data_IF_568626556317
#
_entry.id   IF_568626556317
#
_cell.length_a   1.000
_cell.length_b   1.000
_cell.length_c   1.000
_cell.angle_alpha   90.00
_cell.angle_beta   90.00
_cell.angle_gamma   90.00
#
_symmetry.space_group_name_H-M   'P 1'
#
loop_
_entity.id
_entity.type
_entity.pdbx_description
1 polymer ?
#
# COMPACT_ATOMS: atom_id res chain seq x y z
N UNK A 1 -2.99 -18.44 0.86
CA UNK A 1 -3.39 -19.99 0.44
C UNK A 1 -4.86 -20.09 0.59
N UNK A 2 -5.83 -20.87 -0.32
CA UNK A 2 -6.76 -21.26 -0.24
C UNK A 2 -7.15 -22.17 1.02
N UNK A 3 -6.66 -22.13 1.81
CA UNK A 3 -7.45 -22.77 3.33
C UNK A 3 -7.43 -21.21 4.13
N UNK A 4 -6.52 -20.44 3.84
CA UNK A 4 -7.13 -19.00 4.48
C UNK A 4 -8.30 -18.18 3.96
N UNK A 5 -8.24 -18.24 2.60
CA UNK A 5 -9.61 -18.14 1.58
C UNK A 5 -10.46 -18.42 2.19
N UNK A 6 -10.75 -19.61 2.28
CA UNK A 6 -12.00 -20.53 2.87
C UNK A 6 -12.13 -19.67 4.07
N UNK A 7 -11.71 -19.66 4.87
CA UNK A 7 -11.73 -19.27 6.57
C UNK A 7 -12.44 -17.91 6.50
N UNK A 8 -11.51 -17.22 5.57
CA UNK A 8 -12.23 -15.69 5.31
C UNK A 8 -13.91 -15.66 4.69
N UNK A 9 -14.03 -16.49 3.86
CA UNK A 9 -15.47 -16.59 3.14
C UNK A 9 -16.41 -17.38 4.49
N UNK A 10 -15.50 -18.46 4.78
CA UNK A 10 -16.93 -19.16 6.04
C UNK A 10 -17.22 -17.80 7.09
N UNK A 11 -16.18 -17.13 7.62
CA UNK A 11 -16.56 -15.98 8.50
C UNK A 11 -17.32 -14.90 7.45
N UNK A 12 -17.34 -14.85 6.77
CA UNK A 12 -18.43 -13.53 5.82
C UNK A 12 -17.15 -12.55 6.09
N UNK A 13 -15.81 -12.45 6.51
CA UNK A 13 -15.06 -11.51 6.06
C UNK A 13 -15.23 -10.75 4.67
N UNK A 14 -15.04 -9.09 4.79
CA UNK A 14 -15.04 -8.73 3.52
C UNK A 14 -13.46 -8.48 3.47
N UNK A 15 -13.19 -8.24 1.98
CA UNK A 15 -11.39 -7.99 1.70
C UNK A 15 -11.85 -6.36 1.20
N UNK A 16 -10.91 -5.86 1.15
CA UNK A 16 -10.73 -4.73 0.57
C UNK A 16 -9.27 -4.86 -0.40
N UNK A 17 -9.02 -4.75 -1.62
CA UNK A 17 -8.35 -4.96 -2.54
C UNK A 17 -7.61 -3.72 -3.33
N UNK A 18 -6.55 -3.64 -2.98
CA UNK A 18 -5.74 -2.13 -2.88
C UNK A 18 -4.42 -2.67 -3.86
N UNK A 19 -4.79 -2.43 -4.89
CA UNK A 19 -3.81 -3.09 -6.45
C UNK A 19 -2.76 -2.24 -6.22
N UNK A 20 -2.55 -0.84 -6.13
CA UNK A 20 -1.42 -0.07 -6.38
C UNK A 20 -0.20 0.29 -5.02
N UNK A 21 -1.25 0.20 -3.74
CA UNK A 21 0.15 -0.15 -2.82
C UNK A 21 0.11 -1.27 -3.01
N UNK A 22 -0.41 -2.70 -3.13
CA UNK A 22 0.19 -3.88 -3.08
C UNK A 22 1.27 -3.74 -4.07
N UNK A 23 1.58 -3.30 -5.48
CA UNK A 23 2.63 -3.34 -6.18
C UNK A 23 3.62 -1.99 -5.97
N UNK A 24 3.43 -0.93 -5.34
CA UNK A 24 4.05 -0.18 -4.58
C UNK A 24 5.37 -0.51 -3.62
N UNK A 25 4.31 -1.40 -2.60
CA UNK A 25 5.15 -2.21 -1.75
C UNK A 25 6.08 -3.34 -1.83
N UNK A 26 5.73 -3.69 -3.30
CA UNK A 26 6.09 -5.16 -3.86
C UNK A 26 5.64 -6.40 -3.10
N UNK A 27 4.17 -6.29 -2.44
CA UNK A 27 3.38 -7.13 -1.63
C UNK A 27 3.00 -8.29 -2.23
N UNK A 28 2.87 -8.24 -3.56
CA UNK A 28 2.88 -9.11 -4.59
C UNK A 28 0.65 -8.77 -5.06
N UNK A 29 0.48 -9.40 -5.92
CA UNK A 29 -0.55 -9.85 -6.85
C UNK A 29 -1.39 -10.61 -5.58
N UNK A 30 -2.66 -10.24 -5.25
CA UNK A 30 -3.81 -10.45 -4.29
C UNK A 30 -4.67 -11.74 -5.35
N UNK A 31 -5.08 -12.93 -4.99
CA UNK A 31 -5.21 -13.99 -5.67
C UNK A 31 -6.84 -13.94 -5.99
N UNK A 32 -7.24 -12.47 -6.45
CA UNK A 32 -8.78 -11.95 -6.51
C UNK A 32 -9.89 -13.05 -7.34
N UNK A 33 -9.59 -13.47 -8.74
CA UNK A 33 -10.63 -14.51 -9.01
C UNK A 33 -10.64 -16.10 -7.67
N UNK A 34 -9.61 -16.00 -7.34
CA UNK A 34 -9.69 -17.57 -6.21
C UNK A 34 -10.93 -16.90 -5.14
N UNK A 35 -10.74 -15.85 -4.98
CA UNK A 35 -11.45 -14.81 -3.99
C UNK A 35 -13.21 -15.01 -4.13
N UNK A 36 -13.22 -14.62 -5.22
CA UNK A 36 -14.56 -14.57 -6.18
C UNK A 36 -15.15 -15.47 -6.56
N UNK A 37 -14.68 -16.77 -6.87
CA UNK A 37 -15.27 -17.97 -7.25
C UNK A 37 -15.51 -18.90 -5.66
N UNK A 38 -15.63 -18.68 -5.03
CA UNK A 38 -15.60 -19.16 -3.31
C UNK A 38 -16.76 -18.24 -3.13
N UNK A 39 -17.17 -16.66 -3.76
CA UNK A 39 -17.63 -16.07 -3.06
C UNK A 39 -17.77 -15.30 -2.06
N UNK A 40 -16.74 -14.62 -1.96
CA UNK A 40 -16.18 -13.97 -1.15
C UNK A 40 -16.26 -12.43 -1.56
N UNK A 41 -16.81 -11.85 -0.25
CA UNK A 41 -17.21 -10.16 -0.67
C UNK A 41 -15.81 -9.41 -0.73
N UNK A 42 -15.41 -8.75 -2.12
CA UNK A 42 -14.24 -7.88 -2.34
C UNK A 42 -14.91 -6.85 -2.77
N UNK A 43 -14.04 -6.07 -1.78
CA UNK A 43 -14.07 -4.50 -2.71
C UNK A 43 -12.79 -3.87 -3.17
N UNK A 44 -13.49 -2.90 -3.76
CA UNK A 44 -11.76 -2.33 -3.97
C UNK A 44 -11.58 -0.95 -2.77
N UNK A 45 -10.13 -0.65 -2.67
CA UNK A 45 -9.74 0.50 -2.14
C UNK A 45 -8.28 0.81 -2.03
N UNK A 46 -8.27 2.18 -2.24
CA UNK A 46 -6.98 2.99 -2.12
C UNK A 46 -6.04 2.62 -0.85
N UNK A 47 -6.16 1.62 0.24
CA UNK A 47 -5.19 2.31 1.10
C UNK A 47 -4.74 3.91 1.30
N UNK A 48 -3.64 3.88 2.03
CA UNK A 48 -3.85 4.98 2.69
C UNK A 48 -2.88 6.33 2.11
N UNK A 49 -2.62 7.12 1.69
CA UNK A 49 -1.21 8.25 1.39
C UNK A 49 -0.75 7.85 0.77
N UNK A 50 0.58 7.52 1.57
CA UNK A 50 1.53 7.01 1.72
C UNK A 50 1.76 5.64 0.65
N UNK A 51 0.56 4.54 0.45
CA UNK A 51 1.53 3.62 -0.21
C UNK A 51 0.55 3.67 -1.75
N UNK A 52 -0.35 4.63 -1.62
CA UNK A 52 -1.18 4.79 -3.10
C UNK A 52 -0.41 6.01 -3.55
N UNK A 53 -0.57 7.23 -3.23
CA UNK A 53 -0.33 8.71 -3.68
C UNK A 53 -1.70 9.20 -3.70
N UNK A 54 -2.26 9.29 -4.69
CA UNK A 54 -3.39 9.70 -5.47
C UNK A 54 -4.66 9.61 -4.94
N UNK A 55 -5.23 8.60 -4.56
CA UNK A 55 -6.13 7.60 -4.04
C UNK A 55 -6.90 8.00 -4.99
N UNK A 56 -6.64 7.79 -6.88
CA UNK A 56 -7.72 6.67 -7.99
C UNK A 56 -8.32 5.69 -7.65
N UNK A 57 -9.73 5.93 -7.59
CA UNK A 57 -10.52 4.50 -7.63
C UNK A 57 -10.99 4.24 -8.96
N UNK A 58 -10.76 5.13 -9.78
CA UNK A 58 -11.03 4.45 -11.11
C UNK A 58 -9.63 3.58 -11.84
N UNK A 59 -8.61 4.39 -10.88
CA UNK A 59 -7.19 3.38 -11.57
C UNK A 59 -7.33 2.40 -10.40
N UNK A 60 -7.32 2.82 -9.51
CA UNK A 60 -7.34 1.14 -8.39
C UNK A 60 -8.81 -0.03 -9.18
N UNK A 61 -9.93 0.42 -9.71
CA UNK A 61 -10.98 -0.40 -10.10
C UNK A 61 -10.06 -1.04 -11.51
N UNK A 62 -9.71 -0.27 -12.38
CA UNK A 62 -8.85 -0.81 -14.07
C UNK A 62 -7.61 -1.88 -12.99
N UNK A 63 -6.87 -1.44 -12.71
CA UNK A 63 -5.62 -2.08 -12.42
C UNK A 63 -6.36 -3.54 -11.57
N UNK A 64 -7.21 -3.45 -11.11
CA UNK A 64 -7.94 -5.05 -10.08
C UNK A 64 -7.96 -5.83 -11.46
N UNK A 65 -9.13 -5.29 -12.34
CA UNK A 65 -9.55 -5.93 -13.57
C UNK A 65 -8.25 -6.82 -14.53
N UNK A 66 -7.08 -5.85 -14.59
CA UNK A 66 -5.91 -5.98 -15.33
C UNK A 66 -4.94 -6.91 -14.84
N UNK A 67 -4.82 -6.70 -13.76
CA UNK A 67 -3.61 -7.29 -12.77
C UNK A 67 -4.75 -8.75 -12.69
N UNK A 68 -5.72 -9.10 -12.23
CA UNK A 68 -6.57 -10.61 -12.15
C UNK A 68 -6.54 -10.79 -13.26
N UNK A 69 -6.60 -10.86 -14.75
CA UNK A 69 -6.27 -11.41 -15.92
C UNK A 69 -4.76 -11.81 -16.37
N UNK A 70 -3.83 -10.71 -15.70
CA UNK A 70 -2.91 -11.13 -16.10
C UNK A 70 -2.29 -12.59 -15.46
N UNK A 71 -2.74 -12.44 -14.23
CA UNK A 71 -2.18 -13.30 -12.56
C UNK A 71 -2.81 -15.04 -13.23
N UNK A 72 -4.01 -14.56 -14.12
CA UNK A 72 -4.75 -16.04 -14.35
C UNK A 72 -4.00 -16.06 -15.70
N UNK A 73 -3.18 -15.37 -16.37
CA UNK A 73 -2.95 -15.79 -17.68
C UNK A 73 -4.41 -16.08 -18.75
N UNK A 74 -5.86 -15.38 -18.55
CA UNK A 74 -7.08 -15.67 -18.75
C UNK A 74 -7.86 -14.12 -18.98
N UNK A 75 -7.76 -13.68 -20.52
CA UNK A 75 -8.46 -12.63 -20.39
C UNK A 75 -9.83 -12.27 -20.03
N UNK A 76 -10.52 -13.41 -19.86
CA UNK A 76 -12.07 -13.34 -18.94
C UNK A 76 -12.84 -13.28 -17.35
N UNK A 77 -11.31 -13.74 -16.90
CA UNK A 77 -11.26 -12.85 -15.51
C UNK A 77 -11.67 -11.78 -15.20
N UNK A 78 -12.45 -11.64 -14.38
CA UNK A 78 -12.93 -10.73 -13.52
C UNK A 78 -13.39 -9.12 -14.54
N UNK A 79 -14.34 -9.57 -15.56
CA UNK A 79 -14.77 -8.76 -16.46
C UNK A 79 -15.36 -7.09 -16.13
N UNK A 80 -15.29 -6.22 -16.99
CA UNK A 80 -15.71 -4.89 -16.40
C UNK A 80 -16.90 -4.91 -15.46
N UNK A 81 -17.78 -5.64 -15.70
CA UNK A 81 -19.02 -5.48 -14.94
C UNK A 81 -18.67 -5.75 -13.55
N UNK A 82 -18.14 -6.79 -13.06
CA UNK A 82 -17.54 -7.32 -11.63
C UNK A 82 -16.75 -6.46 -11.08
N UNK A 83 -15.32 -6.02 -11.87
CA UNK A 83 -14.62 -4.69 -11.33
C UNK A 83 -15.34 -4.19 -10.66
N UNK A 84 -16.39 -3.17 -11.58
CA UNK A 84 -17.63 -1.73 -11.63
C UNK A 84 -17.80 -2.36 -10.35
N UNK A 85 -18.61 -3.81 -10.46
CA UNK A 85 -19.49 -3.91 -8.77
C UNK A 85 -18.06 -4.31 -7.34
N UNK A 86 -17.57 -4.51 -7.92
CA UNK A 86 -16.04 -4.32 -6.34
C UNK A 86 -16.05 -3.12 -5.91
N UNK A 87 -16.18 -2.02 -6.70
CA UNK A 87 -16.19 -0.77 -6.73
C UNK A 87 -17.28 -0.05 -6.31
N UNK A 88 -18.45 -0.88 -5.79
CA UNK A 88 -19.76 -0.30 -5.85
C UNK A 88 -20.66 -1.30 -4.96
N UNK A 89 -21.05 -2.10 -5.24
CA UNK A 89 -21.99 -2.90 -4.69
C UNK A 89 -21.59 -4.48 -3.79
N UNK A 90 -20.71 -5.02 -4.37
CA UNK A 90 -19.33 -5.74 -3.92
C UNK A 90 -18.68 -5.03 -2.67
N UNK A 91 -18.37 -3.59 -2.77
CA UNK A 91 -17.34 -3.06 -1.87
C UNK A 91 -18.57 -2.44 -0.56
N UNK A 92 -19.79 -2.81 -0.84
CA UNK A 92 -20.36 -2.19 -0.27
C UNK A 92 -21.19 -3.77 0.92
N UNK A 93 -21.04 -5.05 0.34
CA UNK A 93 -20.92 -6.28 0.78
C UNK A 93 -19.54 -6.36 2.30
N UNK A 94 -18.41 -6.19 1.58
CA UNK A 94 -17.36 -5.97 2.42
C UNK A 94 -17.43 -5.55 3.33
N UNK A 95 -18.28 -4.66 3.49
CA UNK A 95 -18.36 -3.29 4.46
C UNK A 95 -19.58 -3.69 5.78
N UNK A 96 -20.10 -5.01 5.15
CA UNK A 96 -21.35 -4.71 5.90
C UNK A 96 -22.53 -3.89 5.22
N UNK A 97 -22.44 -2.97 4.35
CA UNK A 97 -23.27 -1.51 4.84
C UNK A 97 -24.34 -1.88 3.18
N UNK A 98 -24.34 -3.10 2.65
CA UNK A 98 -25.44 -3.37 1.09
C UNK A 98 -26.29 -3.09 1.52
N UNK A 99 -27.03 -3.12 2.75
CA UNK A 99 -28.89 -2.34 2.68
C UNK A 99 -28.84 -1.16 2.49
N UNK A 100 -27.69 -0.19 2.47
CA UNK A 100 -27.71 1.07 2.63
C UNK A 100 -27.19 1.91 1.83
N UNK A 101 -26.34 1.00 1.10
CA UNK A 101 -25.81 1.61 0.23
C UNK A 101 -25.28 0.83 -0.97
N UNK A 102 -24.39 1.26 -1.82
CA UNK A 102 -23.24 0.61 -3.08
C UNK A 102 -24.58 0.03 -4.62
N UNK A 103 -25.96 0.45 -4.09
CA UNK A 103 -26.71 0.04 -5.35
C UNK A 103 -27.85 1.32 -5.46
N UNK A 104 -28.37 1.94 -6.60
CA UNK A 104 -29.53 3.10 -6.62
C UNK A 104 -30.55 2.13 -6.74
N UNK A 105 -31.57 1.95 -5.25
CA UNK A 105 -32.47 1.13 -5.19
C UNK A 105 -33.23 2.01 -3.92
N UNK A 106 -34.87 1.93 -4.37
CA UNK A 106 -35.46 2.82 -2.88
C UNK A 106 -35.26 2.65 -2.02
N UNK A 107 -35.53 3.05 -0.70
CA UNK A 107 -34.73 3.16 0.75
C UNK A 107 -32.97 3.14 0.98
N UNK A 108 -32.50 2.92 0.08
CA UNK A 108 -30.83 3.03 0.33
C UNK A 108 -30.42 4.70 0.10
N UNK A 109 -29.37 4.90 0.84
CA UNK A 109 -28.72 6.01 0.69
C UNK A 109 -28.39 6.47 -0.82
N UNK A 110 -28.35 8.19 -0.97
CA UNK A 110 -28.33 8.64 -2.07
C UNK A 110 -26.85 8.88 -2.27
N UNK A 111 -26.01 7.79 -2.63
CA UNK A 111 -24.65 7.59 -2.66
C UNK A 111 -24.03 7.71 -4.05
N UNK A 112 -24.04 8.96 -4.78
CA UNK A 112 -23.89 9.19 -5.98
C UNK A 112 -22.91 9.57 -6.53
N UNK A 113 -22.41 9.10 -8.11
CA UNK A 113 -20.93 9.40 -8.53
C UNK A 113 -21.68 9.76 -9.91
N UNK A 114 -21.42 10.98 -10.56
CA UNK A 114 -21.93 11.57 -12.03
C UNK A 114 -20.85 11.84 -12.38
N UNK A 115 -20.69 10.67 -13.51
CA UNK A 115 -19.64 10.81 -14.69
C UNK A 115 -20.10 11.29 -16.52
N UNK A 116 -19.08 12.55 -16.42
CA UNK A 116 -19.47 12.76 -17.39
C UNK A 116 -18.51 12.20 -19.05
N UNK A 117 -19.46 11.34 -19.58
CA UNK A 117 -19.07 10.33 -20.81
C UNK A 117 -18.58 11.24 -22.20
N UNK A 118 -19.33 12.38 -22.03
CA UNK A 118 -18.86 13.15 -23.80
C UNK A 118 -17.55 14.01 -23.30
N UNK A 119 -16.40 12.82 -23.78
CA UNK A 119 -15.28 13.89 -23.35
C UNK A 119 -14.40 12.91 -24.40
N UNK A 120 -13.75 13.44 -25.20
CA UNK A 120 -12.64 12.80 -25.99
C UNK A 120 -12.03 11.63 -25.77
N UNK A 121 -10.95 11.34 -24.80
CA UNK A 121 -10.57 10.04 -24.40
C UNK A 121 -12.31 8.74 -24.34
N UNK A 122 -13.19 9.22 -24.20
CA UNK A 122 -14.24 8.07 -24.21
C UNK A 122 -15.07 8.42 -25.64
N UNK A 123 -14.37 8.66 -26.78
CA UNK A 123 -14.93 8.61 -27.84
C UNK A 123 -13.97 7.96 -28.71
N UNK A 124 -14.91 7.33 -29.41
CA UNK A 124 -16.20 6.90 -29.93
C UNK A 124 -16.92 6.04 -28.94
N UNK A 125 -18.56 5.70 -28.08
CA UNK A 125 -19.25 5.60 -27.76
C UNK A 125 -19.79 4.10 -28.54
N UNK A 126 -19.95 3.21 -27.66
CA UNK A 126 -21.31 2.07 -28.90
C UNK A 126 -22.02 1.44 -28.24
N UNK A 127 -23.17 2.02 -28.59
CA UNK A 127 -24.27 1.31 -28.26
C UNK A 127 -24.63 -0.03 -28.08
N UNK A 128 -23.83 -0.52 -28.91
CA UNK A 128 -24.60 -2.22 -29.57
C UNK A 128 -24.56 -3.20 -28.25
N UNK A 129 -23.91 -3.48 -27.54
CA UNK A 129 -23.85 -3.92 -25.65
C UNK A 129 -24.10 -3.01 -24.89
N UNK A 130 -25.25 -3.49 -23.71
CA UNK A 130 -25.71 -2.90 -22.64
C UNK A 130 -24.61 -2.69 -21.60
N UNK A 131 -23.73 -3.55 -21.84
CA UNK A 131 -22.48 -4.11 -21.48
C UNK A 131 -21.41 -3.44 -21.51
N UNK A 132 -21.24 -2.26 -22.66
CA UNK A 132 -20.11 -1.76 -23.03
C UNK A 132 -20.04 -0.45 -21.97
N UNK A 133 -20.93 0.39 -21.55
CA UNK A 133 -20.98 1.18 -20.04
C UNK A 133 -19.71 0.65 -19.55
N UNK A 134 -20.14 -0.68 -19.06
CA UNK A 134 -18.95 -0.42 -17.79
C UNK A 134 -17.09 -1.17 -18.01
N UNK A 135 -17.24 -1.45 -19.56
CA UNK A 135 -16.05 -1.15 -20.61
C UNK A 135 -15.71 -0.02 -20.10
N UNK A 136 -16.39 0.53 -20.82
CA UNK A 136 -15.93 2.58 -21.03
C UNK A 136 -15.76 3.05 -19.54
N UNK A 137 -16.17 3.11 -18.71
CA UNK A 137 -16.10 2.78 -17.21
C UNK A 137 -14.50 2.78 -16.98
N UNK A 138 -14.23 1.37 -16.30
CA UNK A 138 -13.32 0.84 -16.19
C UNK A 138 -12.13 0.77 -17.00
N UNK A 139 -12.59 0.74 -18.33
CA UNK A 139 -11.11 0.62 -18.63
C UNK A 139 -10.42 2.01 -19.32
N UNK A 140 -11.68 3.08 -19.51
CA UNK A 140 -11.38 4.09 -20.21
C UNK A 140 -11.70 5.46 -19.53
N UNK A 141 -12.72 5.78 -18.87
CA UNK A 141 -12.66 6.48 -17.73
C UNK A 141 -11.93 7.36 -16.61
N UNK A 142 -11.81 8.29 -16.32
CA UNK A 142 -10.55 8.60 -15.28
C UNK A 142 -11.63 9.49 -14.46
N UNK A 143 -11.10 9.70 -12.92
CA UNK A 143 -11.91 10.32 -11.72
C UNK A 143 -11.56 11.93 -12.34
N UNK A 144 -11.23 12.28 -13.31
CA UNK A 144 -10.88 13.88 -14.09
C UNK A 144 -12.51 13.98 -14.59
N UNK A 145 -12.95 13.03 -14.76
CA UNK A 145 -14.55 12.92 -15.59
C UNK A 145 -15.72 13.00 -14.56
N UNK A 146 -15.50 12.41 -13.06
CA UNK A 146 -16.37 13.19 -12.55
C UNK A 146 -17.39 14.67 -12.23
N UNK A 147 -18.12 14.80 -12.69
CA UNK A 147 -19.06 16.39 -12.65
C UNK A 147 -19.52 16.56 -11.29
N UNK A 148 -20.15 15.67 -11.03
CA UNK A 148 -21.04 15.77 -9.50
C UNK A 148 -20.85 14.30 -8.41
N UNK A 149 -21.04 14.44 -7.26
CA UNK A 149 -20.41 13.70 -5.98
C UNK A 149 -21.71 14.27 -5.17
N UNK A 150 -22.47 12.98 -4.58
CA UNK A 150 -23.43 13.02 -3.63
C UNK A 150 -23.29 11.60 -2.79
N UNK A 151 -23.34 12.27 -1.39
CA UNK A 151 -23.17 11.15 -0.25
C UNK A 151 -24.40 11.50 0.72
N UNK A 152 -24.85 10.70 1.09
CA UNK A 152 -26.46 10.34 1.99
C UNK A 152 -27.27 11.30 1.57
N UNK A 153 -27.46 11.70 0.62
CA UNK A 153 -28.13 12.60 -0.05
C UNK A 153 -27.63 14.06 -0.21
N UNK A 154 -26.65 14.63 0.04
CA UNK A 154 -25.58 15.84 0.29
C UNK A 154 -25.16 15.89 -0.99
N UNK A 155 -25.00 17.13 -2.00
CA UNK A 155 -23.88 17.46 -2.94
C UNK A 155 -22.97 17.71 -1.61
N UNK A 156 -21.48 17.25 -2.17
CA UNK A 156 -20.30 17.17 -1.66
C UNK A 156 -19.64 18.53 -3.02
N UNK A 157 -19.62 17.54 -4.23
CA UNK A 157 -19.03 18.36 -5.42
C UNK A 157 -20.38 18.68 -6.46
N UNK A 158 -20.30 19.62 -7.53
CA UNK A 158 -21.32 20.01 -8.14
C UNK A 158 -20.72 20.59 -9.33
N UNK A 159 -20.99 20.04 -11.06
CA UNK A 159 -20.12 20.89 -11.94
C UNK A 159 -18.55 20.94 -11.82
N UNK A 160 -18.33 19.91 -11.16
CA UNK A 160 -16.47 19.46 -10.67
C UNK A 160 -15.62 20.80 -9.42
N UNK A 161 -17.03 21.31 -8.79
CA UNK A 161 -16.76 22.53 -7.67
C UNK A 161 -16.85 21.56 -6.75
N UNK A 162 -15.97 21.22 -5.68
CA UNK A 162 -16.14 21.26 -4.45
C UNK A 162 -16.48 22.26 -3.72
N UNK A 163 -17.97 22.08 -2.57
CA UNK A 163 -19.49 22.73 -2.22
C UNK A 163 -18.33 22.42 -0.53
N UNK A 164 -17.66 21.64 0.12
CA UNK A 164 -17.45 21.36 1.43
C UNK A 164 -15.72 22.10 1.86
N UNK A 165 -15.32 22.46 0.82
CA UNK A 165 -13.70 22.59 0.68
C UNK A 165 -13.31 23.81 0.02
N UNK A 166 -12.50 24.82 0.57
CA UNK A 166 -12.08 25.93 -0.68
C UNK A 166 -11.01 25.10 -1.13
N UNK A 167 -10.51 24.76 -2.13
CA UNK A 167 -9.69 23.81 -2.92
C UNK A 167 -8.59 25.28 -2.41
N UNK A 168 -8.61 26.77 -2.92
CA UNK A 168 -7.28 27.15 -3.18
C UNK A 168 -6.53 27.07 -1.58
N UNK A 169 -7.37 27.36 -0.72
CA UNK A 169 -7.15 27.55 0.81
C UNK A 169 -6.16 25.75 1.14
N UNK A 170 -6.52 25.01 0.84
CA UNK A 170 -6.50 23.60 1.17
C UNK A 170 -4.98 23.61 0.57
N UNK A 171 -4.92 24.15 -0.98
CA UNK A 171 -3.79 23.93 -1.32
C UNK A 171 -2.52 24.47 -1.18
N UNK A 172 -2.76 26.03 -0.52
CA UNK A 172 -2.25 26.97 0.10
C UNK A 172 -1.41 26.16 1.62
N UNK A 173 -2.57 25.84 2.08
CA UNK A 173 -2.05 24.80 3.87
C UNK A 173 -1.07 23.64 3.36
N UNK A 174 -1.60 22.83 2.22
CA UNK A 174 -0.73 21.73 2.21
C UNK A 174 0.58 22.19 1.58
N UNK A 175 1.06 23.41 0.90
CA UNK A 175 2.19 23.58 0.51
C UNK A 175 2.83 24.41 1.80
N UNK A 176 2.10 25.04 2.48
CA UNK A 176 2.57 25.42 3.59
C UNK A 176 3.43 24.31 4.83
N UNK A 177 2.62 23.53 4.75
CA UNK A 177 2.96 22.12 5.73
C UNK A 177 4.13 21.13 4.86
N UNK A 178 4.14 21.11 3.10
CA UNK A 178 5.43 20.50 2.65
C UNK A 178 6.71 21.33 3.19
N UNK A 179 6.79 22.77 3.06
CA UNK A 179 7.72 23.45 3.52
C UNK A 179 8.18 23.30 4.70
N UNK A 180 7.41 23.28 5.97
CA UNK A 180 7.67 22.93 7.20
C UNK A 180 8.43 21.45 7.24
N UNK A 181 7.66 20.61 6.66
CA UNK A 181 8.28 19.38 6.82
C UNK A 181 10.15 19.14 6.12
N UNK A 182 10.21 19.94 4.70
CA UNK A 182 11.06 20.36 3.94
C UNK A 182 12.50 20.29 4.97
N UNK A 183 12.48 21.52 5.96
CA UNK A 183 12.66 22.62 6.87
C UNK A 183 13.14 21.22 7.80
N UNK A 184 12.49 21.18 8.06
CA UNK A 184 12.42 20.04 9.34
C UNK A 184 13.42 18.45 9.12
N UNK A 185 13.42 17.86 7.81
CA UNK A 185 14.22 17.21 7.05
C UNK A 185 15.22 17.80 6.99
N UNK A 186 15.53 18.44 6.39
CA UNK A 186 16.80 19.66 6.19
C UNK A 186 17.72 19.41 7.60
N UNK A 187 17.20 20.19 8.13
CA UNK A 187 17.24 20.47 10.11
C UNK A 187 18.10 19.34 10.66
N UNK A 188 17.08 18.12 10.93
CA UNK A 188 18.04 16.48 11.04
C UNK A 188 18.88 16.40 10.47
N UNK A 189 18.57 16.51 9.10
CA UNK A 189 20.23 15.96 8.01
C UNK A 189 21.13 16.64 8.48
N UNK A 190 21.33 17.80 8.71
CA UNK A 190 22.14 18.72 9.06
C UNK A 190 22.72 18.58 10.63
N UNK A 191 21.40 18.12 11.44
CA UNK A 191 21.91 17.78 12.76
C UNK A 191 22.78 16.01 12.55
N UNK A 192 21.91 15.47 11.83
CA UNK A 192 22.66 14.04 11.79
C UNK A 192 24.41 14.32 11.06
N UNK A 193 24.39 15.25 9.94
CA UNK A 193 26.02 15.14 9.25
C UNK A 193 26.47 15.60 10.64
N UNK A 194 25.98 16.63 11.14
CA UNK A 194 27.20 17.60 11.91
C UNK A 194 27.14 16.79 13.19
N UNK A 195 26.62 15.83 13.84
CA UNK A 195 26.98 15.20 14.49
C UNK A 195 27.91 13.61 14.09
N UNK A 196 27.83 13.43 12.79
CA UNK A 196 28.88 12.61 12.14
C UNK A 196 29.90 13.22 11.95
N UNK A 197 29.99 14.61 11.52
CA UNK A 197 31.39 15.37 10.79
C UNK A 197 32.18 15.61 12.19
N UNK A 198 31.28 15.80 13.53
CA UNK A 198 31.72 16.31 14.90
C UNK A 198 32.75 14.71 15.11
N UNK A 199 31.96 13.73 15.34
CA UNK A 199 32.82 12.56 15.43
C UNK A 199 33.72 11.80 14.19
N UNK A 200 33.51 12.03 13.61
CA UNK A 200 34.39 11.31 12.51
C UNK A 200 35.59 12.55 11.90
N UNK A 201 35.12 13.31 11.63
CA UNK A 201 35.80 14.38 10.82
C UNK A 201 35.96 14.66 9.66
N UNK A 202 35.30 14.09 8.96
CA UNK A 202 34.37 14.47 7.45
C UNK A 202 34.13 15.82 6.67
N UNK A 203 35.07 15.59 5.90
CA UNK A 203 34.52 16.92 5.23
C UNK A 203 33.32 16.47 4.34
N UNK A 204 32.27 17.25 3.84
CA UNK A 204 31.25 16.87 3.25
C UNK A 204 31.54 16.13 1.31
N UNK A 205 31.14 14.93 2.02
CA UNK A 205 31.34 14.39 0.73
C UNK A 205 29.55 12.98 0.79
N UNK A 206 29.13 12.83 -0.29
CA UNK A 206 27.99 11.73 -0.02
C UNK A 206 28.23 10.32 0.42
N UNK A 207 27.99 10.23 1.33
CA UNK A 207 27.68 9.01 2.17
C UNK A 207 27.02 8.83 2.34
N UNK A 208 27.39 7.54 1.56
CA UNK A 208 26.68 6.04 1.19
C UNK A 208 26.79 5.14 2.29
N UNK A 209 25.67 4.39 2.72
CA UNK A 209 25.65 3.46 3.99
C UNK A 209 25.27 2.18 3.10
N UNK A 210 26.50 1.59 3.31
CA UNK A 210 26.84 -0.03 2.39
C UNK A 210 26.72 -1.23 3.84
N UNK A 211 25.33 -1.61 3.96
CA UNK A 211 25.40 -2.79 4.49
C UNK A 211 25.97 -4.21 4.20
N UNK A 212 27.33 -4.59 4.58
CA UNK A 212 27.10 -6.12 4.60
C UNK A 212 27.31 -7.03 5.30
N UNK A 213 26.77 -8.41 4.83
CA UNK A 213 26.60 -9.23 6.10
C UNK A 213 26.75 -10.14 5.58
N UNK A 214 28.28 -10.64 6.85
CA UNK A 214 29.33 -12.16 6.03
C UNK A 214 29.37 -12.69 7.65
N UNK A 215 29.49 -13.95 7.40
CA UNK A 215 29.67 -15.38 8.08
C UNK A 215 31.06 -15.08 8.62
N UNK A 216 31.28 -14.66 9.58
CA UNK A 216 33.09 -15.01 10.30
C UNK A 216 33.35 -15.98 10.98
N UNK A 217 34.36 -16.69 11.02
CA UNK A 217 34.65 -17.41 12.20
C UNK A 217 35.78 -17.45 13.37
N UNK A 218 36.18 -15.81 12.38
CA UNK A 218 36.90 -15.02 13.74
C UNK A 218 37.35 -13.64 13.71
N UNK A 219 36.69 -13.45 14.62
CA UNK A 219 35.97 -11.86 14.41
C UNK A 219 37.50 -11.04 14.73
N UNK A 220 38.37 -11.28 15.50
CA UNK A 220 39.24 -11.07 15.70
C UNK A 220 40.39 -10.47 14.30
N UNK A 221 40.51 -11.12 12.94
CA UNK A 221 41.21 -11.41 12.22
C UNK A 221 40.43 -10.25 11.47
N UNK A 222 39.22 -9.92 11.45
CA UNK A 222 38.67 -9.01 10.64
C UNK A 222 38.71 -7.53 11.22
N UNK A 223 38.50 -7.48 12.39
CA UNK A 223 39.17 -6.25 13.51
C UNK A 223 40.61 -5.97 12.62
N UNK A 224 41.38 -6.69 13.01
CA UNK A 224 42.79 -6.47 12.43
C UNK A 224 42.87 -6.03 11.05
N UNK A 225 42.65 -6.43 10.41
CA UNK A 225 42.25 -6.13 8.61
C UNK A 225 41.95 -4.99 8.66
N UNK A 226 40.42 -4.38 9.36
CA UNK A 226 39.84 -3.15 9.31
C UNK A 226 40.86 -1.87 9.95
N UNK A 227 41.52 -2.28 10.83
CA UNK A 227 42.46 -1.54 11.21
C UNK A 227 43.75 -1.02 10.37
N UNK A 228 44.40 -1.84 9.35
CA UNK A 228 44.95 -1.70 8.26
C UNK A 228 44.70 -0.54 7.09
N UNK A 229 43.46 -0.57 7.43
CA UNK A 229 42.62 0.59 6.80
C UNK A 229 42.53 1.86 7.07
N UNK A 230 42.48 3.18 6.37
CA UNK A 230 41.83 4.47 7.10
C UNK A 230 40.44 3.79 7.23
N UNK A 231 40.17 3.38 8.00
CA UNK A 231 38.63 3.24 8.62
C UNK A 231 38.40 3.63 9.64
N UNK A 232 37.58 4.78 10.34
CA UNK A 232 36.89 4.86 12.20
C UNK A 232 35.80 4.01 11.86
N UNK A 233 36.41 3.28 13.05
CA UNK A 233 35.73 2.22 14.23
C UNK A 233 34.75 3.21 14.97
N UNK A 234 33.37 3.84 14.38
CA UNK A 234 32.57 4.70 15.22
C UNK A 234 31.97 3.65 16.26
N UNK A 235 31.88 2.79 16.17
CA UNK A 235 30.69 1.55 17.13
C UNK A 235 31.00 0.61 16.90
N UNK A 236 31.91 -0.48 17.78
CA UNK A 236 31.93 -1.53 18.11
C UNK A 236 30.88 -2.31 18.71
N UNK A 237 29.35 -2.89 18.18
CA UNK A 237 29.02 -3.81 18.94
C UNK A 237 28.74 -5.21 19.37
N UNK A 238 28.67 -6.07 20.31
CA UNK A 238 28.32 -7.47 20.07
C UNK A 238 27.14 -7.55 20.55
N UNK A 239 26.20 -8.37 19.58
CA UNK A 239 24.65 -8.75 20.16
C UNK A 239 25.10 -10.37 19.82
N UNK A 240 24.62 -11.09 20.94
CA UNK A 240 23.89 -12.70 21.14
C UNK A 240 22.52 -12.47 20.49
N UNK A 241 22.44 -13.19 19.48
CA UNK A 241 20.83 -13.35 18.48
C UNK A 241 20.55 -14.96 19.08
N UNK A 242 19.30 -15.02 19.25
CA UNK A 242 18.96 -16.41 19.42
C UNK A 242 17.97 -16.09 18.16
N UNK A 243 17.26 -16.87 17.19
CA UNK A 243 15.90 -16.89 17.14
C UNK A 243 15.03 -18.64 16.87
N UNK A 244 14.08 -17.84 17.41
CA UNK A 244 13.59 -19.15 17.67
C UNK A 244 12.68 -19.43 16.65
N UNK A 245 12.24 -20.91 15.92
CA UNK A 245 11.23 -21.09 15.32
C UNK A 245 9.99 -21.53 15.77
N UNK A 246 8.72 -21.38 15.42
CA UNK A 246 7.67 -22.06 15.46
C UNK A 246 7.47 -22.94 14.39
N UNK A 247 7.30 -24.37 14.14
CA UNK A 247 6.79 -24.81 13.22
C UNK A 247 5.18 -25.35 13.19
N UNK A 248 4.09 -25.10 12.37
CA UNK A 248 3.46 -25.15 12.28
C UNK A 248 2.42 -25.85 10.73
N UNK A 249 2.76 -27.59 10.98
CA UNK A 249 2.74 -28.45 10.00
C UNK A 249 4.44 -29.12 9.67
N UNK A 250 4.17 -30.20 8.67
CA UNK A 250 5.27 -30.47 8.23
C UNK A 250 6.25 -29.98 6.88
N UNK A 251 5.79 -28.56 6.69
CA UNK A 251 6.45 -28.14 6.11
C UNK A 251 6.87 -26.70 6.56
N UNK A 252 8.96 -26.89 6.30
CA UNK A 252 9.47 -26.14 6.73
C UNK A 252 9.18 -24.39 6.63
N UNK A 253 7.99 -24.05 5.52
CA UNK A 253 7.22 -22.95 5.10
C UNK A 253 6.66 -22.16 5.87
N UNK A 254 6.13 -23.00 6.95
CA UNK A 254 4.89 -22.43 7.53
C UNK A 254 5.71 -22.37 8.82
N UNK A 255 6.79 -21.38 9.33
CA UNK A 255 7.30 -20.67 10.44
C UNK A 255 6.97 -19.20 10.96
N UNK A 256 7.08 -19.96 12.35
CA UNK A 256 6.81 -18.20 13.12
C UNK A 256 8.03 -18.18 13.40
N UNK A 257 9.15 -16.73 13.21
CA UNK A 257 10.52 -16.37 14.10
C UNK A 257 10.36 -15.55 14.86
N UNK A 258 10.66 -15.81 15.97
CA UNK A 258 10.87 -14.87 17.20
C UNK A 258 12.54 -14.68 17.35
N UNK A 259 12.98 -13.71 17.12
CA UNK A 259 14.38 -13.02 17.55
C UNK A 259 14.35 -12.31 18.89
N UNK A 260 15.15 -12.85 19.36
CA UNK A 260 16.03 -12.26 20.95
C UNK A 260 17.54 -11.57 20.62
N UNK A 261 17.86 -9.94 20.56
CA UNK A 261 18.83 -9.26 20.45
C UNK A 261 19.27 -8.81 21.48
N UNK A 262 20.46 -10.27 22.33
CA UNK A 262 20.96 -9.35 23.60
C UNK A 262 22.22 -8.45 23.22
N UNK A 263 21.91 -7.33 23.71
CA UNK A 263 23.80 -6.73 24.03
C UNK A 263 24.28 -7.30 24.85
N UNK A 264 25.64 -7.73 24.68
CA UNK A 264 26.56 -8.34 25.43
C UNK A 264 27.83 -7.34 25.94
N UNK A 265 28.72 -7.56 26.84
CA UNK A 265 29.60 -6.69 27.12
C UNK A 265 31.12 -7.48 26.51
N UNK A 266 32.23 -6.54 26.77
CA UNK A 266 33.62 -7.70 26.31
C UNK A 266 33.33 -9.20 27.22
N UNK A 267 33.06 -9.49 28.55
CA UNK A 267 32.88 -10.61 28.97
C UNK A 267 31.85 -11.25 28.77
N UNK A 268 30.94 -11.08 27.68
CA UNK A 268 29.87 -12.07 27.10
C UNK A 268 28.75 -11.83 27.86
N UNK A 269 28.56 -10.84 29.52
CA UNK A 269 27.80 -10.90 29.96
C UNK A 269 26.37 -10.02 29.63
N UNK A 270 25.00 -10.45 29.65
CA UNK A 270 23.64 -9.67 28.67
C UNK A 270 24.05 -8.36 29.71
N UNK A 271 23.38 -7.44 28.87
CA UNK A 271 23.66 -6.04 29.49
C UNK A 271 22.25 -5.32 28.87
N UNK A 272 21.46 -6.09 27.93
CA UNK A 272 19.89 -5.42 27.75
C UNK A 272 19.52 -6.52 26.62
N UNK A 273 18.41 -6.62 26.61
CA UNK A 273 17.84 -7.82 25.77
C UNK A 273 16.64 -6.83 25.35
N UNK A 274 16.43 -7.31 24.05
CA UNK A 274 15.51 -6.74 22.69
C UNK A 274 14.85 -7.73 22.26
N UNK A 275 13.60 -8.13 22.45
CA UNK A 275 12.84 -9.06 21.84
C UNK A 275 12.30 -8.38 20.55
N UNK A 276 12.25 -9.04 19.33
CA UNK A 276 11.46 -7.94 17.96
C UNK A 276 10.35 -9.25 17.39
#
# INVERSE_FOLDING_TARGET
DSGEISTLQHHQAGVAHCPTSNLKLASGIAPITEMLDIGLNVGIGTDGPASNNDLDMFEETRLAALLAKGAANDPTVVPARQAFAMATIMGARALHMSDITGSIEVGKRADLVVLDLDVLHNTPTFQRDQDSIYSQIVYVSKSSDVSDVMVNGEWLMQNRQLLTVDEDQLTASANDYAIKIDNFLMEREQSLLSKLVAIGGMERQESFEIQAKARITDPQKVIDVLQQYPFNIIRHVRYQQYDTYFLFGESEDHRLRIREDDLVDADGKVENVNVK
#
